data_IF_886293131504
#
_entry.id   IF_886293131504
#
_cell.length_a   1.000
_cell.length_b   1.000
_cell.length_c   1.000
_cell.angle_alpha   90.00
_cell.angle_beta   90.00
_cell.angle_gamma   90.00
#
_symmetry.space_group_name_H-M   'P 1'
#
loop_
_entity.id
_entity.type
_entity.pdbx_description
1 polymer ?
#
# COMPACT_ATOMS: atom_id res chain seq x y z
N UNK A 1 20.61 40.74 -0.12
CA UNK A 1 20.80 39.08 -0.50
C UNK A 1 21.52 38.93 -1.16
N UNK A 2 22.35 38.23 -0.34
CA UNK A 2 24.07 37.64 -0.91
C UNK A 2 23.67 36.16 -1.81
N UNK A 3 24.07 36.40 -3.10
CA UNK A 3 23.96 35.04 -3.73
C UNK A 3 24.92 33.99 -2.85
N UNK A 4 24.36 32.98 -3.00
CA UNK A 4 24.99 32.14 -2.64
C UNK A 4 26.22 31.53 -3.27
N UNK A 5 27.55 31.52 -2.52
CA UNK A 5 28.81 31.39 -3.26
C UNK A 5 28.69 30.11 -3.44
N UNK A 6 28.60 29.83 -5.14
CA UNK A 6 28.40 28.94 -5.78
C UNK A 6 29.96 27.88 -5.62
N UNK A 7 29.43 26.89 -4.77
CA UNK A 7 30.31 25.89 -4.26
C UNK A 7 30.84 25.15 -5.41
N UNK A 8 31.91 24.90 -5.99
CA UNK A 8 32.57 23.68 -7.11
C UNK A 8 33.76 23.12 -6.46
N UNK A 9 33.43 22.18 -5.90
CA UNK A 9 34.35 20.77 -5.85
C UNK A 9 34.93 20.18 -7.25
N UNK A 10 36.08 20.28 -7.38
CA UNK A 10 36.85 18.90 -8.03
C UNK A 10 36.76 17.87 -7.82
N UNK A 11 36.17 16.83 -8.42
CA UNK A 11 35.47 15.87 -8.25
C UNK A 11 36.60 14.82 -9.20
N UNK A 12 37.23 13.58 -8.67
CA UNK A 12 37.62 12.88 -9.14
C UNK A 12 36.76 12.22 -10.32
N UNK A 13 37.13 11.79 -11.83
CA UNK A 13 36.20 11.25 -12.56
C UNK A 13 35.49 9.70 -12.30
N UNK A 14 36.83 8.90 -11.57
CA UNK A 14 37.05 7.95 -11.46
C UNK A 14 35.92 7.34 -10.47
N UNK A 15 35.04 8.54 -9.33
CA UNK A 15 34.15 8.03 -8.40
C UNK A 15 32.52 7.68 -8.93
N UNK A 16 32.72 8.48 -10.47
CA UNK A 16 30.99 7.81 -11.33
C UNK A 16 31.52 6.84 -11.61
N UNK A 17 32.48 6.02 -12.75
CA UNK A 17 32.36 4.40 -12.99
C UNK A 17 32.76 3.47 -11.49
N UNK A 18 33.53 4.04 -10.30
CA UNK A 18 33.74 3.15 -9.41
C UNK A 18 32.68 3.18 -7.72
N UNK A 19 31.66 3.77 -8.33
CA UNK A 19 30.73 4.01 -7.10
C UNK A 19 29.51 4.33 -7.35
N UNK A 20 29.53 5.06 -8.72
CA UNK A 20 27.81 5.89 -8.98
C UNK A 20 27.21 4.70 -9.57
N UNK A 21 28.03 4.40 -11.07
CA UNK A 21 27.41 3.34 -11.66
C UNK A 21 27.68 1.55 -11.05
N UNK A 22 28.31 1.26 -10.14
CA UNK A 22 28.08 0.07 -9.24
C UNK A 22 27.18 0.24 -8.83
N UNK A 23 26.74 1.31 -7.92
CA UNK A 23 25.51 1.59 -7.00
C UNK A 23 24.13 0.99 -7.55
N UNK A 24 24.07 2.09 -9.16
CA UNK A 24 22.93 1.71 -9.84
C UNK A 24 22.96 0.18 -10.23
N UNK A 25 23.70 -0.57 -10.59
CA UNK A 25 23.83 -1.20 -11.34
C UNK A 25 22.96 -2.50 -10.27
N UNK A 26 23.80 -2.66 -9.43
CA UNK A 26 23.55 -3.78 -7.76
C UNK A 26 22.04 -3.08 -7.34
N UNK A 27 21.37 -1.62 -7.88
CA UNK A 27 20.19 -2.12 -7.25
C UNK A 27 19.10 -2.08 -8.07
N UNK A 28 19.56 -2.17 -9.53
CA UNK A 28 18.70 -2.87 -10.68
C UNK A 28 18.09 -3.98 -10.10
N UNK A 29 19.61 -4.66 -10.22
CA UNK A 29 19.28 -6.24 -9.91
C UNK A 29 19.06 -6.93 -8.59
N UNK A 30 19.23 -6.14 -7.43
CA UNK A 30 18.73 -6.76 -6.55
C UNK A 30 17.06 -6.35 -6.43
N UNK A 31 16.66 -5.32 -7.17
CA UNK A 31 15.38 -5.13 -7.47
C UNK A 31 14.72 -6.26 -8.02
N UNK A 32 15.36 -6.89 -9.04
CA UNK A 32 15.15 -7.73 -10.04
C UNK A 32 14.65 -8.55 -8.80
N UNK A 33 16.04 -9.48 -8.50
CA UNK A 33 15.93 -10.58 -7.49
C UNK A 33 15.00 -10.42 -6.63
N UNK A 34 14.76 -9.53 -5.81
CA UNK A 34 13.74 -9.18 -4.89
C UNK A 34 12.30 -9.70 -5.49
N UNK A 35 12.02 -8.84 -6.66
CA UNK A 35 11.05 -9.09 -7.33
C UNK A 35 10.57 -10.88 -7.49
N UNK A 36 11.73 -11.60 -8.18
CA UNK A 36 11.48 -13.21 -8.35
C UNK A 36 11.28 -13.75 -7.00
N UNK A 37 12.12 -13.43 -6.19
CA UNK A 37 12.31 -13.73 -4.26
C UNK A 37 10.98 -13.59 -4.05
N UNK A 38 10.13 -12.67 -4.09
CA UNK A 38 8.91 -12.18 -3.69
C UNK A 38 7.81 -13.46 -4.16
N UNK A 39 7.54 -12.93 -5.64
CA UNK A 39 6.81 -14.01 -6.01
C UNK A 39 6.62 -15.65 -6.17
N UNK A 40 8.65 -16.39 -6.00
CA UNK A 40 8.79 -16.97 -5.31
C UNK A 40 8.33 -17.88 -3.56
N UNK A 41 8.31 -16.56 -3.10
CA UNK A 41 7.82 -16.61 -1.65
C UNK A 41 6.25 -16.39 -1.45
N UNK A 42 5.72 -15.68 -2.35
CA UNK A 42 4.07 -16.01 -2.17
C UNK A 42 3.66 -17.53 -2.09
N UNK A 43 2.68 -17.15 -1.13
CA UNK A 43 2.06 -18.48 -0.69
C UNK A 43 0.66 -18.22 -1.42
N UNK A 44 0.34 -19.48 -2.07
CA UNK A 44 -1.13 -19.32 -2.75
C UNK A 44 -1.94 -19.13 -1.86
N UNK A 45 -2.89 -18.76 -2.21
CA UNK A 45 -4.20 -18.21 -1.09
C UNK A 45 -4.73 -19.66 -0.89
N UNK A 46 -4.58 -19.53 0.65
CA UNK A 46 -5.65 -20.58 1.56
C UNK A 46 -6.47 -20.68 0.96
N UNK A 47 -7.29 -22.17 0.80
CA UNK A 47 -8.36 -22.36 0.48
C UNK A 47 -9.28 -21.75 1.43
N UNK A 48 -10.32 -20.99 1.53
CA UNK A 48 -10.92 -20.49 2.89
C UNK A 48 -12.24 -21.59 2.92
N UNK A 49 -12.93 -21.54 4.02
CA UNK A 49 -13.47 -22.43 4.37
C UNK A 49 -15.08 -21.66 3.63
N UNK A 50 -16.26 -22.93 3.36
CA UNK A 50 -17.26 -21.96 2.27
C UNK A 50 -18.21 -21.13 3.23
N UNK A 51 -18.32 -22.02 4.20
CA UNK A 51 -18.64 -20.69 5.54
C UNK A 51 -18.20 -19.27 5.68
N UNK A 52 -16.76 -19.24 5.96
CA UNK A 52 -16.14 -18.15 5.90
C UNK A 52 -16.33 -17.30 4.55
N UNK A 53 -15.90 -17.98 3.36
CA UNK A 53 -16.56 -17.22 1.84
C UNK A 53 -17.66 -17.20 2.03
N UNK A 54 -18.49 -18.09 2.03
CA UNK A 54 -20.34 -17.41 2.45
C UNK A 54 -20.62 -15.55 3.76
N UNK A 55 -19.74 -15.83 4.43
CA UNK A 55 -20.04 -14.98 5.40
C UNK A 55 -19.12 -13.55 4.94
N UNK A 56 -18.09 -13.00 4.32
CA UNK A 56 -17.03 -12.30 3.18
C UNK A 56 -17.84 -12.28 2.09
N UNK A 57 -18.33 -12.95 1.37
CA UNK A 57 -19.24 -12.53 -0.09
C UNK A 57 -20.39 -11.74 0.71
N UNK A 58 -21.08 -12.37 1.71
CA UNK A 58 -22.42 -11.82 1.65
C UNK A 58 -22.45 -10.13 2.20
N UNK A 59 -20.94 -10.23 2.94
CA UNK A 59 -21.24 -8.53 3.63
C UNK A 59 -20.98 -7.82 2.15
N UNK A 60 -20.04 -8.20 1.46
CA UNK A 60 -19.56 -7.74 -0.04
C UNK A 60 -21.19 -7.42 -0.53
N UNK A 61 -21.95 -8.12 -0.65
CA UNK A 61 -23.02 -8.12 -1.47
C UNK A 61 -24.24 -6.64 -0.89
N UNK A 62 -23.92 -7.16 0.38
CA UNK A 62 -24.39 -5.80 1.53
C UNK A 62 -24.25 -4.69 0.72
N UNK A 63 -22.55 -3.88 0.83
CA UNK A 63 -21.82 -3.06 0.38
C UNK A 63 -22.43 -2.68 -1.24
N UNK A 64 -22.44 -3.71 -1.98
CA UNK A 64 -22.97 -3.30 -3.18
C UNK A 64 -24.57 -2.98 -3.65
N UNK A 65 -25.32 -3.60 -2.71
CA UNK A 65 -26.31 -3.37 -2.58
C UNK A 65 -26.60 -1.74 -2.44
N UNK A 66 -25.56 -1.50 -1.37
CA UNK A 66 -25.85 -0.13 -0.87
C UNK A 66 -25.68 0.98 -2.01
N UNK A 67 -24.01 0.69 -2.58
CA UNK A 67 -23.24 1.53 -3.25
C UNK A 67 -24.63 1.54 -4.89
N UNK A 68 -24.83 0.84 -5.24
CA UNK A 68 -25.59 0.51 -6.65
C UNK A 68 -26.85 0.17 -6.47
N UNK A 69 -27.27 0.65 -5.45
CA UNK A 69 -28.86 0.61 -5.19
C UNK A 69 -29.64 1.64 -6.14
N UNK A 70 -29.34 2.20 -6.92
CA UNK A 70 -29.78 2.97 -7.49
C UNK A 70 -30.43 2.87 -9.18
N UNK A 71 -29.40 1.58 -9.24
CA UNK A 71 -29.77 1.00 -10.77
C UNK A 71 -31.34 0.11 -10.49
N UNK A 72 -31.68 -0.32 -9.17
CA UNK A 72 -32.52 -1.45 -9.07
C UNK A 72 -33.72 -0.64 -9.61
N UNK A 73 -34.88 -1.20 -9.41
CA UNK A 73 -36.44 -0.49 -9.51
C UNK A 73 -36.56 -0.93 -8.12
N UNK A 74 -37.83 0.51 -7.42
CA UNK A 74 -37.95 0.19 -6.34
C UNK A 74 -38.25 -0.62 -5.77
N UNK A 75 -39.57 -1.82 -6.37
CA UNK A 75 -39.68 -3.06 -5.87
C UNK A 75 -38.63 -4.07 -5.58
N UNK A 76 -37.79 -4.53 -6.77
CA UNK A 76 -36.62 -5.31 -6.80
C UNK A 76 -35.74 -4.72 -5.44
N UNK A 77 -35.31 -3.73 -5.14
CA UNK A 77 -34.82 -2.47 -4.24
C UNK A 77 -35.14 -3.16 -2.56
N UNK A 78 -36.61 -2.26 -2.60
CA UNK A 78 -37.09 -3.48 -1.65
C UNK A 78 -37.30 -4.34 -1.26
N UNK A 79 -37.06 -5.26 -1.72
CA UNK A 79 -37.31 -6.92 -1.60
C UNK A 79 -36.26 -7.32 -1.13
N UNK A 80 -34.67 -7.26 -1.83
CA UNK A 80 -33.44 -7.34 -1.78
C UNK A 80 -33.15 -6.59 -0.11
N UNK A 81 -33.41 -5.29 0.05
CA UNK A 81 -33.48 -4.61 1.46
C UNK A 81 -33.98 -5.49 2.89
N UNK A 82 -35.11 -5.88 2.36
CA UNK A 82 -35.85 -6.57 3.35
C UNK A 82 -34.85 -7.80 3.86
N UNK A 83 -34.93 -8.76 3.11
CA UNK A 83 -34.31 -10.00 2.79
C UNK A 83 -32.61 -9.68 3.37
N UNK A 84 -32.27 -8.99 3.25
CA UNK A 84 -30.53 -8.75 3.60
C UNK A 84 -30.74 -8.20 4.96
N UNK A 85 -31.26 -7.45 5.50
CA UNK A 85 -31.32 -6.55 6.53
C UNK A 85 -32.15 -8.13 7.93
N UNK A 86 -32.93 -8.93 7.25
CA UNK A 86 -33.34 -10.01 8.23
C UNK A 86 -32.59 -10.96 8.44
N UNK A 87 -32.39 -11.57 6.96
CA UNK A 87 -31.10 -12.44 6.84
C UNK A 87 -29.46 -12.10 8.30
N UNK A 88 -29.09 -10.82 8.12
CA UNK A 88 -28.26 -10.23 9.05
C UNK A 88 -28.86 -9.93 9.96
N UNK A 89 -29.67 -9.68 10.54
CA UNK A 89 -30.79 -9.74 12.27
C UNK A 89 -30.62 -10.88 12.62
N UNK A 90 -30.84 -11.89 11.99
CA UNK A 90 -30.90 -13.34 11.85
C UNK A 90 -29.41 -14.49 12.31
N UNK A 91 -28.16 -13.24 11.71
CA UNK A 91 -27.30 -14.05 11.47
C UNK A 91 -26.99 -15.02 10.51
N UNK A 92 -28.33 -15.49 9.32
CA UNK A 92 -28.21 -16.69 8.38
C UNK A 92 -26.80 -17.08 8.07
N UNK A 93 -25.80 -15.93 7.71
CA UNK A 93 -24.35 -15.68 6.97
C UNK A 93 -23.66 -15.61 8.08
N UNK A 94 -23.68 -15.94 8.98
CA UNK A 94 -22.17 -16.12 10.08
C UNK A 94 -21.84 -18.10 9.46
N UNK A 95 -20.27 -17.54 9.76
CA UNK A 95 -19.47 -18.45 9.58
C UNK A 95 -19.98 -19.72 11.10
N UNK A 96 -19.63 -19.00 11.41
CA UNK A 96 -20.58 -19.83 13.35
C UNK A 96 -21.75 -19.18 13.63
N UNK A 97 -22.67 -19.99 13.40
CA UNK A 97 -23.93 -19.02 14.23
C UNK A 97 -24.10 -19.03 15.53
N UNK A 98 -23.31 -20.30 16.17
CA UNK A 98 -23.44 -20.47 17.72
C UNK A 98 -22.06 -19.42 18.64
N UNK A 99 -21.82 -18.47 17.69
CA UNK A 99 -20.36 -17.60 18.51
C UNK A 99 -21.53 -15.96 18.34
N UNK A 100 -22.61 -16.23 18.17
CA UNK A 100 -23.08 -15.14 18.09
C UNK A 100 -22.99 -14.22 19.27
N UNK A 101 -22.74 -13.02 18.97
CA UNK A 101 -22.13 -11.55 20.00
C UNK A 101 -21.30 -12.17 21.11
N UNK A 102 -20.16 -13.06 20.61
CA UNK A 102 -19.06 -13.28 21.47
C UNK A 102 -18.14 -12.72 20.79
N UNK A 103 -17.00 -11.54 21.51
CA UNK A 103 -16.20 -10.84 21.13
C UNK A 103 -14.95 -12.05 20.21
N UNK A 104 -14.64 -11.90 19.26
CA UNK A 104 -13.93 -13.48 18.64
C UNK A 104 -12.01 -13.42 19.48
N UNK A 105 -12.17 -14.99 19.58
CA UNK A 105 -10.63 -15.01 20.69
C UNK A 105 -9.57 -14.38 20.28
N UNK A 106 -8.48 -14.14 20.83
CA UNK A 106 -7.91 -12.93 20.47
C UNK A 106 -7.40 -13.26 19.43
N UNK A 107 -6.90 -12.54 18.12
CA UNK A 107 -5.63 -12.86 17.13
C UNK A 107 -4.53 -13.81 17.33
N UNK A 108 -4.04 -13.69 18.66
CA UNK A 108 -3.39 -14.49 18.77
C UNK A 108 -3.33 -15.84 19.09
N UNK A 109 -4.87 -15.95 19.46
CA UNK A 109 -5.07 -17.71 19.85
C UNK A 109 -5.86 -18.67 19.07
N UNK A 110 -6.40 -17.87 17.98
CA UNK A 110 -5.95 -18.61 16.57
C UNK A 110 -4.91 -19.22 15.80
N UNK A 111 -4.66 -20.29 15.88
CA UNK A 111 -3.92 -20.95 14.97
C UNK A 111 -3.76 -20.16 13.74
N UNK A 112 -4.85 -20.27 12.86
CA UNK A 112 -5.28 -19.97 11.55
C UNK A 112 -5.16 -17.97 11.47
N UNK A 113 -5.09 -17.80 12.52
CA UNK A 113 -5.05 -15.94 11.84
C UNK A 113 -3.98 -15.51 12.81
N UNK A 114 -3.20 -16.49 13.57
CA UNK A 114 -1.86 -16.15 13.70
C UNK A 114 -0.99 -16.78 12.20
N UNK A 115 -1.03 -17.22 11.61
CA UNK A 115 -0.53 -18.14 10.10
C UNK A 115 -0.62 -16.97 9.59
N UNK A 116 -2.04 -16.03 9.65
CA UNK A 116 -2.63 -15.27 8.32
C UNK A 116 -1.40 -14.06 8.68
N UNK A 117 -1.56 -13.76 10.02
CA UNK A 117 -0.92 -12.38 10.31
C UNK A 117 0.88 -12.64 10.47
N UNK A 118 1.61 -14.23 10.57
CA UNK A 118 2.82 -14.47 9.83
C UNK A 118 3.34 -14.19 8.33
N UNK A 119 1.88 -14.55 8.12
CA UNK A 119 2.21 -14.80 6.72
C UNK A 119 2.41 -12.93 6.20
N UNK A 120 1.32 -12.01 7.04
CA UNK A 120 1.39 -10.85 6.60
C UNK A 120 3.19 -10.25 6.96
N UNK A 121 3.60 -11.23 8.05
CA UNK A 121 5.11 -10.34 8.99
C UNK A 121 5.79 -10.91 8.07
N UNK A 122 6.00 -12.03 7.60
CA UNK A 122 6.81 -12.58 6.74
C UNK A 122 7.11 -11.61 5.20
N UNK A 123 5.67 -11.41 4.59
CA UNK A 123 6.02 -10.79 3.31
C UNK A 123 6.33 -9.10 3.89
N UNK A 124 6.52 -8.54 5.20
CA UNK A 124 6.72 -7.45 5.80
C UNK A 124 8.50 -7.79 5.78
N UNK A 125 9.02 -9.00 6.52
CA UNK A 125 10.11 -8.76 7.06
C UNK A 125 10.64 -9.34 5.51
N UNK A 126 10.40 -9.76 4.58
CA UNK A 126 10.98 -9.97 3.42
C UNK A 126 11.51 -8.93 2.61
N UNK A 127 10.91 -7.74 3.02
CA UNK A 127 11.15 -6.17 2.19
C UNK A 127 11.88 -5.28 3.05
N UNK A 128 11.69 -5.58 4.47
CA UNK A 128 13.18 -4.92 5.16
C UNK A 128 13.96 -5.32 5.12
N UNK A 129 14.30 -6.89 5.60
CA UNK A 129 15.97 -7.66 5.55
C UNK A 129 17.06 -6.99 4.44
N UNK A 130 16.29 -7.10 2.80
CA UNK A 130 17.21 -6.47 1.81
C UNK A 130 17.21 -4.81 2.01
N UNK A 131 16.56 -4.15 2.03
CA UNK A 131 16.47 -2.47 2.21
C UNK A 131 17.74 -2.28 3.36
N UNK A 132 17.68 -3.02 4.53
CA UNK A 132 18.95 -2.60 5.93
C UNK A 132 20.06 -3.43 5.23
N UNK A 133 20.24 -4.11 4.53
CA UNK A 133 21.57 -4.85 4.43
C UNK A 133 22.49 -4.10 3.01
N UNK A 134 21.11 -3.68 2.55
CA UNK A 134 22.25 -2.61 1.46
C UNK A 134 22.34 -1.56 1.99
N UNK A 135 21.44 -0.77 2.67
CA UNK A 135 21.94 0.30 3.61
C UNK A 135 23.25 0.28 4.25
N UNK A 136 23.15 -1.10 4.68
CA UNK A 136 24.79 -1.45 5.68
C UNK A 136 25.54 -1.46 4.95
N UNK A 137 25.87 -2.11 3.19
CA UNK A 137 26.78 -2.31 2.37
C UNK A 137 27.20 -0.93 1.85
N UNK A 138 26.30 -0.59 2.05
CA UNK A 138 26.64 1.32 1.20
C UNK A 138 27.51 2.11 2.18
N UNK A 139 27.05 2.30 3.25
CA UNK A 139 27.72 2.60 4.57
C UNK A 139 29.47 2.25 4.51
N UNK A 140 29.48 0.83 4.49
CA UNK A 140 31.15 0.14 4.67
C UNK A 140 31.42 0.04 3.63
N UNK A 141 31.59 0.26 2.50
CA UNK A 141 32.14 0.59 1.05
C UNK A 141 32.20 1.22 0.88
N UNK A 142 31.32 2.26 0.86
CA UNK A 142 31.01 3.58 0.01
C UNK A 142 31.32 4.89 0.82
N UNK A 143 30.99 4.93 2.19
CA UNK A 143 30.93 6.20 3.52
C UNK A 143 32.48 7.33 2.56
N UNK A 144 31.91 8.31 3.15
CA UNK A 144 33.42 9.75 3.40
C UNK A 144 33.19 9.71 1.72
N UNK A 145 32.55 9.52 1.56
CA UNK A 145 32.81 10.75 -0.57
C UNK A 145 31.73 11.43 -0.55
N UNK A 146 32.17 12.37 -1.42
CA UNK A 146 30.77 13.28 -2.20
C UNK A 146 30.90 13.23 -3.76
N UNK A 147 29.96 12.73 -4.19
CA UNK A 147 29.73 11.57 -5.36
C UNK A 147 29.28 13.02 -6.77
N UNK A 148 28.34 13.45 -6.52
CA UNK A 148 27.37 14.37 -7.55
C UNK A 148 26.87 15.45 -6.77
N UNK A 149 26.12 16.98 -7.47
CA UNK A 149 25.89 17.85 -7.05
C UNK A 149 24.54 17.91 -7.95
N UNK A 150 23.27 17.96 -7.17
CA UNK A 150 22.12 18.15 -7.62
C UNK A 150 21.59 19.32 -8.49
N UNK A 151 21.19 19.45 -9.50
CA UNK A 151 21.15 20.42 -10.58
C UNK A 151 19.73 21.62 -9.89
N UNK A 152 19.05 21.46 -8.85
CA UNK A 152 18.07 22.05 -8.06
C UNK A 152 18.65 21.85 -6.60
N UNK A 153 17.49 23.26 -5.72
CA UNK A 153 18.13 23.16 -4.60
C UNK A 153 17.26 22.53 -3.68
N UNK A 154 17.52 22.25 -2.26
CA UNK A 154 17.19 21.18 -1.37
C UNK A 154 16.99 21.68 -0.19
N UNK A 155 16.20 21.69 0.76
CA UNK A 155 15.69 22.12 1.99
C UNK A 155 16.80 21.46 3.03
N UNK A 156 17.35 22.67 3.80
CA UNK A 156 18.51 22.02 4.89
C UNK A 156 17.75 20.62 6.25
N UNK A 157 16.18 20.20 6.01
CA UNK A 157 16.06 18.86 6.48
C UNK A 157 16.59 17.47 5.96
N UNK A 158 16.99 17.63 4.19
CA UNK A 158 17.76 16.63 4.12
C UNK A 158 18.54 16.71 4.15
N UNK A 159 19.78 17.56 5.00
CA UNK A 159 20.71 17.72 5.15
C UNK A 159 21.46 16.33 5.81
N UNK A 160 21.31 15.96 6.99
CA UNK A 160 21.28 14.79 7.99
C UNK A 160 21.11 13.56 6.90
N UNK A 161 20.66 13.32 6.16
CA UNK A 161 20.15 12.15 5.10
C UNK A 161 21.02 12.21 4.06
N UNK A 162 21.09 13.25 3.42
CA UNK A 162 21.88 13.82 2.28
C UNK A 162 23.40 13.45 2.07
N UNK A 163 23.91 13.80 3.55
CA UNK A 163 25.49 13.74 3.81
C UNK A 163 25.48 13.26 4.62
N UNK A 164 24.60 12.58 5.47
CA UNK A 164 25.27 11.20 6.51
C UNK A 164 26.35 10.22 5.73
N UNK A 165 27.77 10.57 6.31
CA UNK A 165 28.68 10.14 5.97
C UNK A 165 29.98 11.06 5.79
N UNK A 166 29.65 12.21 5.33
CA UNK A 166 30.24 12.99 5.02
C UNK A 166 30.83 14.10 6.33
N UNK A 167 32.07 13.85 6.93
CA UNK A 167 32.16 15.04 8.03
C UNK A 167 32.25 16.38 7.93
N UNK A 168 31.79 17.35 7.09
CA UNK A 168 31.70 18.45 6.76
C UNK A 168 30.49 19.66 7.25
N UNK A 169 30.06 19.96 7.79
CA UNK A 169 29.19 20.81 8.18
C UNK A 169 28.63 22.03 7.82
N UNK A 170 29.77 22.28 6.71
CA UNK A 170 29.49 24.07 6.08
C UNK A 170 28.70 23.51 4.36
N UNK A 171 28.89 21.92 4.13
CA UNK A 171 28.73 21.36 2.53
C UNK A 171 27.35 22.05 2.72
N UNK A 172 27.17 22.68 1.15
CA UNK A 172 26.13 22.97 0.41
C UNK A 172 25.04 21.46 0.73
N UNK A 173 23.51 21.71 0.54
CA UNK A 173 22.88 20.35 0.66
C UNK A 173 22.65 19.62 -0.77
N UNK A 174 22.89 20.14 -1.91
CA UNK A 174 23.00 20.14 -2.97
C UNK A 174 24.10 19.13 -3.45
N UNK A 175 25.28 18.85 -2.48
CA UNK A 175 26.48 18.03 -2.49
C UNK A 175 25.80 16.93 -1.45
N UNK A 176 25.62 15.19 -2.73
CA UNK A 176 25.27 14.44 -2.24
C UNK A 176 26.41 13.04 -2.05
N UNK A 177 25.95 12.51 -1.13
CA UNK A 177 27.06 11.44 -0.80
C UNK A 177 26.55 9.72 -1.37
N UNK A 178 27.21 8.81 -1.21
CA UNK A 178 27.31 7.92 -2.03
C UNK A 178 25.55 6.96 -1.53
N UNK A 179 25.31 7.04 0.16
CA UNK A 179 24.23 6.64 0.83
C UNK A 179 22.79 7.61 0.16
N UNK A 180 23.09 8.60 0.03
CA UNK A 180 21.82 9.55 -0.43
C UNK A 180 21.41 9.13 -2.18
N UNK A 181 22.65 8.73 -2.98
CA UNK A 181 22.53 7.91 -4.25
C UNK A 181 21.79 7.19 -4.09
N UNK A 182 21.67 5.66 -3.17
CA UNK A 182 21.07 4.98 -3.09
C UNK A 182 19.60 4.96 -2.53
N UNK A 183 19.19 6.07 -1.58
CA UNK A 183 17.73 6.85 -1.50
C UNK A 183 17.26 7.17 -2.54
N UNK A 184 17.74 7.79 -3.63
CA UNK A 184 17.49 8.51 -4.91
C UNK A 184 17.20 7.16 -5.94
N UNK A 185 18.13 6.38 -5.84
CA UNK A 185 17.83 5.16 -6.41
C UNK A 185 16.68 4.40 -5.92
N UNK A 186 16.62 4.55 -4.96
CA UNK A 186 15.52 3.29 -4.60
C UNK A 186 14.23 3.98 -4.80
N UNK A 187 13.90 5.24 -4.35
CA UNK A 187 12.79 6.04 -5.18
C UNK A 187 12.39 6.18 -6.99
N UNK A 188 13.84 6.23 -7.39
CA UNK A 188 13.67 6.76 -8.74
C UNK A 188 13.35 5.43 -9.37
N UNK A 189 14.08 4.45 -9.27
CA UNK A 189 14.12 3.29 -10.22
C UNK A 189 12.96 2.65 -10.40
N UNK A 190 11.67 3.08 -9.94
CA UNK A 190 10.41 2.91 -9.74
C UNK A 190 9.96 2.44 -11.65
N UNK A 191 10.10 3.41 -12.24
CA UNK A 191 9.83 3.29 -13.64
C UNK A 191 10.35 2.81 -14.55
N UNK A 192 11.78 2.26 -14.09
CA UNK A 192 12.72 1.30 -14.52
C UNK A 192 12.09 -0.22 -14.37
N UNK A 193 11.80 -0.06 -13.29
CA UNK A 193 10.99 -1.85 -12.78
C UNK A 193 9.99 -2.42 -12.95
N UNK A 194 8.81 -0.98 -13.03
CA UNK A 194 7.47 -1.12 -14.49
C UNK A 194 8.08 -1.19 -15.84
N UNK A 195 8.72 -0.60 -16.49
CA UNK A 195 9.33 -0.98 -17.91
C UNK A 195 9.97 -2.10 -17.78
N UNK A 196 10.83 -3.10 -16.88
CA UNK A 196 11.52 -4.08 -16.92
C UNK A 196 10.77 -5.52 -16.28
N UNK A 197 10.01 -5.16 -15.77
CA UNK A 197 9.07 -6.50 -15.11
C UNK A 197 7.48 -6.03 -14.92
N UNK A 198 6.89 -5.30 -15.62
CA UNK A 198 5.99 -4.82 -16.09
C UNK A 198 4.65 -4.06 -14.24
N UNK A 199 3.38 -3.88 -14.46
CA UNK A 199 2.67 -2.75 -13.06
C UNK A 199 2.86 -3.47 -12.30
N UNK A 200 2.77 -5.00 -11.88
CA UNK A 200 2.89 -5.52 -10.92
C UNK A 200 3.71 -6.30 -10.19
N UNK A 201 5.05 -5.64 -10.38
CA UNK A 201 6.58 -5.54 -9.82
C UNK A 201 6.25 -5.72 -8.31
N UNK A 202 7.05 -6.53 -7.12
CA UNK A 202 6.91 -6.12 -5.90
C UNK A 202 8.14 -5.27 -5.87
N UNK A 203 9.41 -4.70 -6.54
CA UNK A 203 9.72 -3.90 -6.58
C UNK A 203 9.56 -2.33 -5.90
N UNK A 204 8.35 -2.17 -6.37
CA UNK A 204 7.64 -0.82 -6.06
C UNK A 204 7.05 -0.67 -4.35
N UNK A 205 6.67 -1.95 -3.78
CA UNK A 205 6.12 -2.16 -2.73
C UNK A 205 7.02 -1.25 -1.59
N UNK A 206 7.52 -0.59 -1.85
CA UNK A 206 8.62 0.02 -0.74
C UNK A 206 7.64 0.99 -0.16
N UNK A 207 7.78 1.84 -1.17
CA UNK A 207 6.99 3.00 -0.93
C UNK A 207 5.02 2.58 -0.15
N UNK A 208 4.91 1.90 -0.81
CA UNK A 208 3.37 1.46 -0.56
C UNK A 208 3.56 1.38 1.03
N UNK A 209 4.29 0.60 1.36
CA UNK A 209 4.79 0.41 3.14
C UNK A 209 5.49 1.27 3.73
N UNK A 210 6.00 2.51 3.29
CA UNK A 210 6.22 3.51 4.30
C UNK A 210 5.07 4.62 4.07
N UNK A 211 4.31 4.25 3.22
CA UNK A 211 2.61 4.44 3.52
C UNK A 211 1.99 4.21 4.44
N UNK A 212 2.24 2.62 4.67
CA UNK A 212 1.06 1.69 5.82
C UNK A 212 2.10 2.63 6.96
N UNK A 213 3.45 2.58 7.09
CA UNK A 213 4.57 3.02 8.68
C UNK A 213 3.72 4.11 8.83
N UNK A 214 2.90 4.81 8.14
CA UNK A 214 2.64 6.21 8.89
C UNK A 214 1.35 5.75 10.13
N UNK A 215 1.40 5.88 11.11
CA UNK A 215 0.56 5.48 11.97
C UNK A 215 -0.62 6.25 11.89
N UNK A 216 -1.20 7.67 10.98
CA UNK A 216 -2.21 7.68 10.80
C UNK A 216 -3.17 7.64 9.62
N UNK A 217 -2.75 6.24 9.06
CA UNK A 217 -3.37 5.98 7.54
C UNK A 217 -4.07 4.62 7.62
N UNK A 218 -2.88 3.64 8.66
CA UNK A 218 -3.62 2.30 8.73
C UNK A 218 -4.64 1.18 10.12
N UNK A 219 -5.85 2.35 10.23
CA UNK A 219 -7.52 2.47 10.85
C UNK A 219 -7.86 1.66 10.06
N UNK A 220 -7.45 0.05 10.19
CA UNK A 220 -7.80 -1.59 10.86
C UNK A 220 -7.27 -1.78 12.04
N UNK A 221 -8.02 -1.50 13.37
CA UNK A 221 -8.51 -2.07 14.19
C UNK A 221 -8.55 -3.46 14.53
N UNK A 222 -8.46 -3.73 15.81
CA UNK A 222 -8.75 -5.74 16.17
C UNK A 222 -9.99 -5.77 15.14
N UNK A 223 -9.76 -6.77 14.02
CA UNK A 223 -10.52 -7.63 13.31
C UNK A 223 -12.19 -7.19 14.32
N UNK A 224 -13.22 -6.09 13.66
CA UNK A 224 -14.29 -6.05 14.21
C UNK A 224 -15.08 -7.43 14.19
N UNK A 225 -15.89 -7.41 15.48
CA UNK A 225 -16.51 -9.10 15.92
C UNK A 225 -17.60 -8.98 13.99
N UNK A 226 -17.53 -10.09 13.26
CA UNK A 226 -18.66 -10.02 12.02
C UNK A 226 -19.85 -9.83 12.11
N UNK A 227 -20.86 -10.27 13.61
CA UNK A 227 -22.52 -10.09 14.16
C UNK A 227 -22.26 -8.51 13.78
N UNK A 228 -21.03 -8.06 14.82
CA UNK A 228 -21.29 -6.30 14.54
C UNK A 228 -21.20 -5.72 13.27
N UNK A 229 -20.44 -6.07 12.16
CA UNK A 229 -20.05 -5.84 11.16
C UNK A 229 -21.73 -6.14 10.22
N UNK A 230 -22.15 -7.06 10.35
CA UNK A 230 -23.61 -7.45 10.12
C UNK A 230 -24.64 -6.48 10.31
N UNK A 231 -24.82 -6.23 11.80
CA UNK A 231 -25.32 -5.55 12.53
C UNK A 231 -25.50 -4.38 11.86
N UNK A 232 -23.62 -3.40 12.15
CA UNK A 232 -24.01 -2.35 11.30
C UNK A 232 -24.23 -1.86 9.73
N UNK A 233 -24.45 -2.69 8.70
CA UNK A 233 -24.38 -2.95 7.73
C UNK A 233 -26.56 -2.79 7.26
N UNK A 234 -26.90 -3.73 8.09
CA UNK A 234 -27.97 -3.61 8.29
C UNK A 234 -29.03 -2.60 8.64
N UNK A 235 -28.06 -1.57 9.96
CA UNK A 235 -28.74 -0.42 10.01
C UNK A 235 -28.25 0.64 8.80
N UNK A 236 -27.26 0.62 8.01
CA UNK A 236 -26.94 1.24 7.08
C UNK A 236 -28.01 1.15 5.65
N UNK A 237 -27.84 -0.63 5.55
CA UNK A 237 -28.90 -0.51 4.48
C UNK A 237 -30.53 0.38 4.98
N UNK A 238 -30.89 0.23 6.14
CA UNK A 238 -31.97 0.32 6.62
C UNK A 238 -32.25 2.06 6.36
N UNK A 239 -31.05 2.49 6.64
CA UNK A 239 -31.14 4.33 6.82
C UNK A 239 -31.28 4.69 5.03
N UNK A 240 -30.66 3.61 4.08
CA UNK A 240 -30.42 4.13 2.88
C UNK A 240 -32.00 4.55 2.02
N UNK A 241 -31.60 5.69 1.63
CA UNK A 241 -33.17 5.97 0.60
C UNK A 241 -32.81 5.28 -0.51
N UNK A 242 -33.70 5.16 -1.43
CA UNK A 242 -33.60 4.63 -2.57
C UNK A 242 -33.92 5.76 -3.48
N UNK A 243 -33.03 6.24 -4.19
CA UNK A 243 -33.33 7.34 -5.48
C UNK A 243 -33.28 5.91 -7.05
N UNK A 244 -34.46 6.08 -7.85
CA UNK A 244 -34.13 5.73 -9.15
C UNK A 244 -33.82 6.07 -10.30
N UNK A 245 -32.68 5.76 -10.92
CA UNK A 245 -31.93 6.63 -11.92
C UNK A 245 -32.96 6.44 -12.92
N UNK A 246 -33.28 5.28 -13.16
CA UNK A 246 -34.61 5.35 -14.77
C UNK A 246 -35.87 6.15 -14.66
N UNK A 247 -36.13 6.73 -13.42
CA UNK A 247 -36.96 7.98 -13.83
C UNK A 247 -36.81 8.94 -13.99
N UNK A 248 -37.65 9.28 -15.27
CA UNK A 248 -37.21 10.60 -15.88
C UNK A 248 -36.21 10.60 -17.06
N UNK A 249 -35.71 8.87 -17.42
CA UNK A 249 -34.69 8.50 -18.14
C UNK A 249 -35.02 9.22 -19.56
N UNK A 250 -36.36 8.94 -20.48
CA UNK A 250 -36.91 9.01 -21.19
C UNK A 250 -36.48 10.71 -21.42
N UNK A 251 -37.27 11.67 -20.53
CA UNK A 251 -36.88 13.31 -20.56
C UNK A 251 -35.51 13.65 -20.66
N UNK A 252 -34.80 13.19 -19.95
CA UNK A 252 -33.42 13.24 -19.61
C UNK A 252 -32.69 12.86 -21.36
N UNK A 253 -33.21 12.02 -22.18
CA UNK A 253 -32.82 11.28 -23.34
C UNK A 253 -33.15 12.30 -24.67
N UNK A 254 -34.58 12.27 -24.38
CA UNK A 254 -35.07 13.65 -25.34
C UNK A 254 -34.15 14.82 -25.37
N UNK A 255 -34.52 15.69 -24.05
CA UNK A 255 -33.68 16.77 -23.88
C UNK A 255 -32.23 16.83 -24.77
N UNK A 256 -31.58 16.09 -24.05
CA UNK A 256 -29.77 15.80 -24.30
C UNK A 256 -29.99 15.69 -26.44
N UNK A 257 -30.73 15.10 -26.84
CA UNK A 257 -31.00 14.57 -28.32
C UNK A 257 -31.48 15.79 -29.08
N UNK A 258 -32.36 16.76 -28.69
CA UNK A 258 -32.98 17.86 -29.01
C UNK A 258 -32.13 19.03 -28.91
N UNK A 259 -30.92 19.09 -27.80
CA UNK A 259 -30.38 20.36 -27.75
C UNK A 259 -28.86 20.03 -28.48
#
# INVERSE_FOLDING_TARGET
MAQPVVQTIHRDPALFWWILLPITVVMILTGILRHYAMTLLQTPPKKQSVAHLRQQRSLVRGVQLRTNANVLSPASFQARKAYMVSAYQEGKFLAEPENRGKPRPNPMSDPAAMEGMMGMMKGNMAMMIPQTLIMGWINAFFSGFVIMKLPFPLTPQFKSMLQSGVGTRDLDVRWVSSLSWYFLTLFGLQPVYNFILGSNNSANQVTQQMAMANPGAGMMGPEQDPDKLFLNEAENLEVLEHHWILEGVEDRLVAKLTA
#
